data_IF_718787325862
#
_entry.id   IF_718787325862
#
_cell.length_a   1.000
_cell.length_b   1.000
_cell.length_c   1.000
_cell.angle_alpha   90.00
_cell.angle_beta   90.00
_cell.angle_gamma   90.00
#
_symmetry.space_group_name_H-M   'P 1'
#
loop_
_entity.id
_entity.type
_entity.pdbx_description
1 polymer ?
#
# COMPACT_ATOMS: atom_id res chain seq x y z
N UNK A 1 3.87 15.36 -6.65
CA UNK A 1 2.53 15.13 -6.93
C UNK A 1 2.15 14.26 -7.09
N UNK A 2 0.33 13.85 -7.11
CA UNK A 2 -0.28 13.11 -7.45
C UNK A 2 -0.31 12.83 -9.04
N UNK A 3 0.24 11.48 -9.45
CA UNK A 3 0.75 11.15 -10.82
C UNK A 3 1.96 11.32 -11.61
N UNK A 4 3.07 11.95 -10.63
CA UNK A 4 3.95 12.06 -11.13
C UNK A 4 5.19 11.07 -11.21
N UNK A 5 6.10 10.61 -11.97
CA UNK A 5 7.11 9.61 -11.79
C UNK A 5 7.74 9.40 -10.62
N UNK A 6 7.61 8.41 -10.23
CA UNK A 6 8.39 8.06 -8.95
C UNK A 6 9.12 6.64 -8.76
N UNK A 7 10.44 6.78 -8.09
CA UNK A 7 11.33 5.62 -8.05
C UNK A 7 11.24 4.82 -6.68
N UNK A 8 10.71 5.89 -5.70
CA UNK A 8 10.50 5.72 -4.31
C UNK A 8 9.56 6.48 -3.75
N UNK A 9 8.41 5.70 -2.73
CA UNK A 9 7.84 6.16 -2.01
C UNK A 9 8.34 7.78 -1.21
N UNK A 10 9.43 8.24 -0.91
CA UNK A 10 9.63 8.89 -0.37
C UNK A 10 9.71 10.13 -1.06
N UNK A 11 9.45 10.19 -2.19
CA UNK A 11 8.93 11.50 -3.63
C UNK A 11 8.09 12.12 -3.69
N UNK A 12 6.78 11.15 -2.69
CA UNK A 12 5.57 11.19 -2.85
C UNK A 12 5.50 12.06 -2.04
N UNK A 13 4.56 13.22 -1.77
CA UNK A 13 3.75 13.88 -0.57
C UNK A 13 2.68 13.08 0.14
N UNK A 14 2.25 12.19 -0.55
CA UNK A 14 0.82 10.92 -0.62
C UNK A 14 2.06 9.72 0.51
N UNK A 15 3.35 9.87 0.22
CA UNK A 15 4.42 8.62 1.14
C UNK A 15 4.01 7.51 -0.30
N UNK A 16 3.25 7.25 -0.91
CA UNK A 16 2.49 6.01 -2.01
C UNK A 16 3.33 6.42 -3.29
N UNK A 17 4.58 5.55 -3.69
CA UNK A 17 4.97 5.13 -5.03
C UNK A 17 4.44 3.69 -5.98
N UNK A 18 3.56 4.28 -6.49
CA UNK A 18 2.52 3.08 -7.28
C UNK A 18 3.36 2.68 -8.69
N UNK A 19 3.11 1.33 -9.09
CA UNK A 19 2.98 0.55 -10.12
C UNK A 19 1.80 -0.43 -10.59
N UNK A 20 1.80 -0.93 -11.97
CA UNK A 20 0.43 -1.88 -12.28
C UNK A 20 1.50 -2.73 -12.30
N UNK A 21 2.54 -3.42 -12.53
CA UNK A 21 3.03 -4.23 -13.09
C UNK A 21 4.82 -4.15 -13.00
N UNK A 22 5.16 -5.37 -12.62
CA UNK A 22 6.53 -5.78 -12.11
C UNK A 22 7.82 -4.76 -13.24
N UNK A 23 7.12 -4.17 -14.50
CA UNK A 23 7.91 -4.10 -15.94
C UNK A 23 7.38 -2.46 -16.03
N UNK A 24 6.22 -2.01 -15.41
CA UNK A 24 5.53 -0.67 -16.15
C UNK A 24 6.17 0.60 -14.75
N UNK A 25 6.15 1.42 -15.12
CA UNK A 25 6.56 2.92 -15.01
C UNK A 25 5.29 3.07 -13.30
N UNK A 26 6.43 3.55 -12.43
CA UNK A 26 5.63 4.05 -10.94
C UNK A 26 5.47 5.62 -11.12
N UNK A 27 4.18 5.61 -10.55
CA UNK A 27 4.05 7.36 -10.26
C UNK A 27 3.21 7.08 -8.65
N UNK A 28 3.17 8.46 -8.18
CA UNK A 28 2.58 9.12 -7.14
C UNK A 28 1.23 8.63 -6.91
N UNK A 29 0.50 8.12 -6.24
CA UNK A 29 -0.68 7.95 -5.99
C UNK A 29 -1.25 8.13 -4.60
N UNK A 30 -2.65 8.37 -4.43
CA UNK A 30 -2.86 8.11 -3.19
C UNK A 30 -2.99 6.70 -2.45
N UNK A 31 -2.77 6.97 -1.06
CA UNK A 31 -3.28 6.17 -0.17
C UNK A 31 -4.65 5.59 -0.07
N UNK A 32 -4.83 4.23 0.56
CA UNK A 32 -5.71 3.34 0.39
C UNK A 32 -6.92 4.12 1.72
N UNK A 33 -7.83 4.50 0.89
CA UNK A 33 -9.03 4.61 2.17
C UNK A 33 -9.48 3.28 2.96
N UNK A 34 -10.50 3.50 4.09
CA UNK A 34 -11.00 2.48 4.60
C UNK A 34 -12.25 1.94 3.16
N UNK A 35 -12.16 0.38 3.47
CA UNK A 35 -12.16 -1.01 2.96
C UNK A 35 -11.92 -0.44 1.26
N UNK A 36 -10.79 0.00 1.25
CA UNK A 36 -9.74 -0.39 -0.07
C UNK A 36 -8.59 -1.02 -0.03
N UNK A 37 -8.51 -2.12 -1.08
CA UNK A 37 -7.35 -2.74 -1.29
C UNK A 37 -6.13 -1.95 -1.08
N UNK A 38 -5.10 -2.80 -0.26
CA UNK A 38 -3.82 -2.59 0.43
C UNK A 38 -3.14 -3.44 0.13
N UNK A 39 -1.90 -2.75 0.26
CA UNK A 39 -0.44 -3.30 0.88
C UNK A 39 0.11 -3.16 2.16
N UNK A 40 0.11 -4.36 2.92
CA UNK A 40 1.45 -3.58 3.86
C UNK A 40 2.52 -2.70 3.80
N UNK A 41 3.15 -1.87 4.46
CA UNK A 41 4.07 -1.42 4.33
C UNK A 41 5.13 -2.05 4.45
N UNK A 42 6.43 -2.02 3.03
CA UNK A 42 7.85 -2.71 2.62
C UNK A 42 8.49 -1.95 2.58
N UNK A 43 9.70 -2.31 2.58
CA UNK A 43 11.03 -1.42 2.28
C UNK A 43 11.37 -1.21 1.01
N UNK A 44 10.60 -1.83 0.53
CA UNK A 44 10.96 -1.95 -1.21
C UNK A 44 10.18 -0.19 -1.77
N UNK A 45 9.63 0.13 -0.48
CA UNK A 45 8.99 1.42 -0.93
C UNK A 45 8.39 1.37 -2.22
N UNK A 46 8.03 0.96 -3.11
CA UNK A 46 7.24 1.12 -4.54
C UNK A 46 6.05 0.00 -4.55
N UNK A 47 4.94 0.13 -4.79
CA UNK A 47 3.64 -1.11 -4.64
C UNK A 47 2.90 -1.23 -5.30
N UNK A 48 2.30 -2.22 -5.37
CA UNK A 48 1.29 -2.43 -6.53
C UNK A 48 -0.27 -2.43 -5.80
N UNK A 49 -0.30 -1.99 -4.37
CA UNK A 49 -1.39 -1.29 -4.02
C UNK A 49 -0.97 -0.49 -3.33
N UNK A 50 -1.20 0.74 -2.70
CA UNK A 50 -1.13 1.71 -1.90
C UNK A 50 -1.45 1.43 -0.41
N UNK A 51 -0.35 1.46 1.04
CA UNK A 51 -0.51 1.26 1.94
C UNK A 51 -1.75 2.16 2.69
N UNK A 52 -2.44 1.95 3.26
CA UNK A 52 -3.64 2.50 3.92
C UNK A 52 -3.50 4.22 4.67
N UNK A 53 -4.42 4.79 4.54
CA UNK A 53 -4.27 6.06 5.04
C UNK A 53 -3.83 6.24 6.88
N UNK A 54 -3.47 6.74 7.18
CA UNK A 54 -3.24 7.17 8.81
C UNK A 54 -4.56 6.97 9.69
N UNK A 55 -4.10 5.85 10.34
CA UNK A 55 -5.63 5.84 11.25
C UNK A 55 -5.87 4.28 10.88
N UNK A 56 -5.86 3.98 10.27
CA UNK A 56 -6.06 2.76 9.36
C UNK A 56 -4.95 1.26 9.34
N UNK A 57 -5.61 0.03 9.26
CA UNK A 57 -4.62 -1.19 9.05
C UNK A 57 -4.69 -1.86 8.14
N UNK A 58 -4.27 -2.19 7.51
CA UNK A 58 -4.41 -3.20 6.12
C UNK A 58 -4.02 -4.55 7.11
N UNK A 59 -5.68 -5.15 6.95
CA UNK A 59 -5.67 -6.20 6.76
C UNK A 59 -5.70 -7.57 5.86
N UNK A 60 -4.39 -7.76 5.66
CA UNK A 60 -3.83 -8.53 4.73
C UNK A 60 -3.20 -10.14 5.27
N UNK A 61 -3.51 -11.53 5.10
CA UNK A 61 -3.27 -12.58 5.38
C UNK A 61 -1.25 -13.00 4.94
N UNK A 62 -0.61 -12.50 5.60
CA UNK A 62 0.24 -12.38 5.58
C UNK A 62 1.47 -13.58 5.55
N UNK A 63 1.66 -13.55 4.38
CA UNK A 63 2.23 -15.37 3.88
C UNK A 63 4.03 -14.95 4.30
N UNK A 64 4.95 -16.14 3.81
CA UNK A 64 6.38 -15.86 3.57
C UNK A 64 6.71 -15.44 2.33
N UNK A 65 5.61 -15.87 1.70
CA UNK A 65 5.86 -15.49 -0.30
C UNK A 65 5.42 -14.51 -0.20
N UNK A 66 4.34 -14.08 -0.04
CA UNK A 66 3.78 -12.53 -0.21
C UNK A 66 4.12 -11.88 0.41
N UNK A 67 4.65 -11.93 1.18
CA UNK A 67 6.03 -10.62 2.07
C UNK A 67 7.12 -10.62 1.36
N UNK A 68 7.59 -11.56 0.32
CA UNK A 68 9.23 -11.49 -0.44
C UNK A 68 8.40 -10.75 -1.75
N UNK A 69 7.37 -11.01 -2.00
CA UNK A 69 6.82 -10.64 -3.61
C UNK A 69 5.97 -9.40 -3.57
N UNK A 70 6.02 -9.01 -2.17
CA UNK A 70 5.03 -7.26 -1.83
C UNK A 70 3.81 -7.44 -2.46
N UNK A 71 2.76 -8.74 -2.57
CA UNK A 71 1.58 -9.62 -3.02
C UNK A 71 0.50 -10.06 -1.84
N UNK A 72 1.19 -9.69 -0.20
CA UNK A 72 0.12 -10.11 0.54
C UNK A 72 -1.10 -8.85 0.81
N UNK A 73 -1.86 -8.97 -0.45
CA UNK A 73 -3.06 -7.82 -0.57
C UNK A 73 -3.86 -8.05 0.48
N UNK A 74 -4.32 -6.90 1.50
CA UNK A 74 -5.91 -6.64 1.96
C UNK A 74 -6.31 -5.55 2.08
N UNK A 75 -7.19 -5.64 2.67
CA UNK A 75 -8.32 -4.54 2.92
C UNK A 75 -7.95 -3.28 4.02
N UNK A 76 -7.84 -2.17 3.82
CA UNK A 76 -8.04 -1.61 4.78
C UNK A 76 -9.16 -1.32 5.99
N UNK A 77 -8.83 -1.22 6.87
CA UNK A 77 -9.77 -0.96 8.03
C UNK A 77 -9.66 -0.26 9.33
N UNK A 78 -10.53 -0.16 10.04
CA UNK A 78 -10.35 1.09 11.31
C UNK A 78 -10.10 0.14 12.48
N UNK A 79 -8.81 0.14 13.11
CA UNK A 79 -8.54 -0.59 14.52
C UNK A 79 -9.89 -1.15 15.13
N UNK A 80 -10.88 0.27 15.38
CA UNK A 80 -11.67 -0.29 16.57
C UNK A 80 -12.85 -1.09 15.82
N UNK A 81 -13.03 -0.88 14.71
CA UNK A 81 -13.44 -2.22 14.14
C UNK A 81 -12.94 -3.43 14.12
N UNK A 82 -12.03 -3.91 14.09
CA UNK A 82 -11.07 -5.35 14.14
C UNK A 82 -10.96 -5.79 15.77
N UNK A 83 -11.23 -4.58 17.07
CA UNK A 83 -11.29 -4.73 18.34
C UNK A 83 -12.66 -5.01 18.52
N UNK A 84 -13.38 -5.02 17.74
CA UNK A 84 -15.10 -5.11 18.33
C UNK A 84 -14.94 -6.63 17.77
N UNK A 85 -14.64 -7.49 17.28
CA UNK A 85 -14.15 -9.18 17.01
C UNK A 85 -13.81 -10.03 17.76
#
# INVERSE_FOLDING_TARGET
>A
DIGELCLQSAQCKSGCCHRTSGLSLARCAPKAAESQECSPKSIYGVYYKCPCESGLTCDADKTIVGSITNSDFGVCRDPQETSRR
#
